data_IF_929506297001
#
_entry.id   IF_929506297001
#
_cell.length_a   1.000
_cell.length_b   1.000
_cell.length_c   1.000
_cell.angle_alpha   90.00
_cell.angle_beta   90.00
_cell.angle_gamma   90.00
#
_symmetry.space_group_name_H-M   'P 1'
#
loop_
_entity.id
_entity.type
_entity.pdbx_description
1 polymer ?
#
# COMPACT_ATOMS: atom_id res chain seq x y z
N UNK A 1 -12.80 -53.77 39.46
CA UNK A 1 -12.04 -52.10 40.47
C UNK A 1 -13.16 -52.44 41.99
N UNK A 2 -11.95 -51.91 42.89
CA UNK A 2 -12.40 -51.39 43.86
C UNK A 2 -13.02 -49.68 43.34
N UNK A 3 -14.20 -49.35 44.63
CA UNK A 3 -14.35 -48.14 44.79
C UNK A 3 -12.92 -46.86 45.20
N UNK A 4 -12.89 -46.37 44.67
CA UNK A 4 -11.94 -45.48 44.75
C UNK A 4 -12.35 -44.21 46.36
N UNK A 5 -13.47 -44.29 46.77
CA UNK A 5 -13.84 -43.29 48.19
C UNK A 5 -14.41 -44.65 49.13
N UNK A 6 -14.40 -45.78 48.89
CA UNK A 6 -14.61 -46.75 49.72
C UNK A 6 -13.47 -46.23 51.85
N UNK A 7 -14.50 -46.00 52.75
CA UNK A 7 -14.15 -45.54 53.35
C UNK A 7 -13.79 -43.84 53.82
N UNK A 8 -14.15 -43.04 52.71
CA UNK A 8 -13.81 -42.03 53.24
C UNK A 8 -15.17 -41.24 52.71
N UNK A 9 -15.43 -40.65 53.83
CA UNK A 9 -16.66 -39.22 54.16
C UNK A 9 -17.23 -38.57 53.44
N UNK A 10 -18.37 -38.72 52.95
CA UNK A 10 -19.30 -38.09 51.87
C UNK A 10 -19.16 -36.49 52.03
N UNK A 11 -18.43 -35.58 51.21
CA UNK A 11 -18.60 -34.29 50.81
C UNK A 11 -19.56 -34.13 49.90
N UNK A 12 -20.54 -32.90 50.47
CA UNK A 12 -21.32 -32.54 49.33
C UNK A 12 -20.31 -31.35 48.33
N UNK A 13 -20.72 -31.09 46.43
CA UNK A 13 -20.72 -30.18 46.24
C UNK A 13 -20.94 -29.15 46.64
N UNK A 14 -20.28 -27.86 46.31
CA UNK A 14 -20.49 -26.53 46.70
C UNK A 14 -21.78 -25.96 45.89
N UNK A 15 -22.51 -25.42 46.97
CA UNK A 15 -23.29 -25.09 45.89
C UNK A 15 -22.71 -23.23 45.32
N UNK A 16 -22.03 -23.02 46.21
CA UNK A 16 -21.35 -21.38 45.37
C UNK A 16 -19.51 -21.63 45.51
N UNK A 17 -18.85 -20.63 44.78
CA UNK A 17 -17.42 -20.76 45.29
C UNK A 17 -16.86 -20.78 46.24
N UNK A 18 -16.09 -21.82 46.72
CA UNK A 18 -15.45 -21.72 48.22
C UNK A 18 -14.76 -20.55 48.64
N UNK A 19 -14.88 -20.37 49.85
CA UNK A 19 -13.91 -19.52 50.42
C UNK A 19 -12.35 -19.89 50.28
N UNK A 20 -11.30 -18.98 49.88
CA UNK A 20 -9.71 -19.07 49.36
C UNK A 20 -9.81 -19.78 47.87
N UNK A 21 -11.01 -19.79 47.02
CA UNK A 21 -10.99 -20.05 45.59
C UNK A 21 -11.41 -18.56 45.11
N UNK A 22 -11.00 -18.48 44.19
CA UNK A 22 -11.37 -17.31 43.16
C UNK A 22 -10.95 -17.60 41.61
N UNK A 23 -12.49 -16.93 41.42
CA UNK A 23 -12.55 -16.87 39.37
C UNK A 23 -11.96 -16.15 38.65
N UNK A 24 -11.25 -15.79 37.57
CA UNK A 24 -9.88 -15.03 37.36
C UNK A 24 -10.60 -15.41 35.88
N UNK A 25 -10.18 -14.06 34.83
CA UNK A 25 -10.57 -13.93 33.68
C UNK A 25 -9.30 -14.82 32.50
N UNK A 26 -8.34 -15.49 32.10
CA UNK A 26 -7.44 -15.79 31.70
C UNK A 26 -7.41 -15.93 30.18
N UNK A 27 -6.37 -15.31 29.68
CA UNK A 27 -6.32 -16.19 27.70
C UNK A 27 -6.32 -17.64 27.99
N UNK A 28 -6.92 -18.00 26.85
CA UNK A 28 -7.80 -19.35 26.68
C UNK A 28 -6.24 -20.56 26.42
N UNK A 29 -5.68 -19.77 25.43
CA UNK A 29 -4.08 -20.66 25.20
C UNK A 29 -3.19 -20.64 26.06
N UNK A 30 -3.31 -19.69 27.51
CA UNK A 30 -1.83 -19.50 28.00
C UNK A 30 -2.11 -19.41 29.36
N UNK A 31 -3.23 -19.59 29.83
CA UNK A 31 -3.51 -19.68 31.18
C UNK A 31 -2.88 -18.50 31.97
N UNK A 32 -2.49 -17.27 31.23
CA UNK A 32 -1.81 -16.14 32.18
C UNK A 32 -3.35 -14.97 32.13
N UNK A 33 -2.78 -13.81 32.10
CA UNK A 33 -3.93 -12.88 32.66
C UNK A 33 -4.07 -12.32 30.74
N UNK A 34 -4.83 -12.01 30.04
CA UNK A 34 -5.18 -11.04 28.97
C UNK A 34 -4.80 -10.44 29.02
N UNK A 35 -3.72 -10.05 27.45
CA UNK A 35 -3.78 -8.33 27.26
C UNK A 35 -4.43 -8.15 25.85
N UNK A 36 -4.54 -6.92 25.18
CA UNK A 36 -5.21 -6.76 24.23
C UNK A 36 -5.02 -7.47 23.02
N UNK A 37 -4.54 -8.26 22.65
CA UNK A 37 -3.58 -9.09 21.41
C UNK A 37 -4.52 -10.76 21.74
N UNK A 38 -5.20 -11.01 23.09
CA UNK A 38 -6.15 -11.90 23.81
C UNK A 38 -7.28 -12.19 22.77
N UNK A 39 -7.61 -12.60 21.65
CA UNK A 39 -9.15 -12.71 21.47
C UNK A 39 -10.16 -13.73 22.41
N UNK A 40 -9.61 -14.95 22.41
CA UNK A 40 -10.15 -16.04 23.48
C UNK A 40 -9.44 -15.55 24.83
N UNK A 41 -10.60 -15.56 25.88
CA UNK A 41 -10.23 -15.67 27.06
C UNK A 41 -11.36 -16.86 27.62
N UNK A 42 -11.35 -17.39 29.07
CA UNK A 42 -12.10 -18.57 29.69
C UNK A 42 -11.69 -17.43 31.16
N UNK A 43 -13.21 -18.24 31.66
CA UNK A 43 -13.29 -18.00 33.49
C UNK A 43 -12.65 -19.55 34.20
N UNK A 44 -11.34 -19.33 34.56
CA UNK A 44 -10.82 -20.42 35.78
C UNK A 44 -10.90 -20.10 36.99
N UNK A 45 -11.17 -21.25 37.92
CA UNK A 45 -10.80 -21.43 39.52
C UNK A 45 -9.81 -21.61 39.46
N UNK A 46 -8.67 -20.45 40.55
CA UNK A 46 -7.40 -20.81 41.37
C UNK A 46 -8.06 -20.66 42.73
N UNK A 47 -7.07 -21.54 43.78
CA UNK A 47 -6.52 -21.12 44.59
C UNK A 47 -6.84 -19.23 44.94
N UNK A 48 -6.31 -18.99 45.70
CA UNK A 48 -6.53 -17.41 45.95
C UNK A 48 -4.89 -16.89 46.00
N UNK A 49 -3.99 -17.45 46.35
CA UNK A 49 -2.65 -17.63 46.41
C UNK A 49 -1.89 -17.92 45.27
N UNK A 50 -2.72 -18.55 44.15
CA UNK A 50 -1.83 -19.14 42.88
C UNK A 50 -2.80 -18.38 41.81
N UNK A 51 -3.33 -17.56 41.65
CA UNK A 51 -3.79 -16.58 40.94
C UNK A 51 -2.83 -16.36 39.57
N UNK A 52 -3.15 -16.14 38.56
CA UNK A 52 -1.85 -15.77 37.56
C UNK A 52 -1.14 -14.58 37.69
N UNK A 53 -0.49 -14.05 37.65
CA UNK A 53 0.36 -12.71 38.14
C UNK A 53 1.24 -11.99 36.86
N UNK A 54 1.75 -12.98 35.79
CA UNK A 54 1.89 -12.40 34.33
C UNK A 54 0.54 -12.32 33.97
N UNK A 55 0.82 -11.45 32.26
CA UNK A 55 0.09 -11.30 31.31
C UNK A 55 0.46 -11.96 30.40
N UNK A 56 -0.19 -12.24 29.79
CA UNK A 56 -0.07 -13.25 28.18
C UNK A 56 1.42 -12.84 27.51
N UNK A 57 2.16 -13.58 26.74
CA UNK A 57 3.37 -13.33 26.48
C UNK A 57 3.43 -14.07 25.15
N UNK A 58 2.20 -14.85 25.06
CA UNK A 58 2.01 -15.49 23.96
C UNK A 58 1.24 -14.88 22.38
N UNK A 59 0.23 -14.19 22.94
CA UNK A 59 -0.28 -13.22 22.16
C UNK A 59 0.26 -12.13 22.01
N UNK A 60 1.44 -11.94 20.52
CA UNK A 60 2.02 -10.76 20.43
C UNK A 60 1.76 -9.87 19.26
N UNK A 61 2.17 -8.21 18.60
CA UNK A 61 1.61 -8.04 17.92
C UNK A 61 2.85 -8.39 16.75
N UNK A 62 2.41 -8.35 15.36
CA UNK A 62 3.68 -8.62 14.18
C UNK A 62 2.64 -7.61 12.94
N UNK A 63 3.44 -7.22 11.93
CA UNK A 63 2.85 -6.67 10.84
C UNK A 63 2.76 -7.88 9.91
N UNK A 64 1.34 -8.49 9.76
CA UNK A 64 0.91 -9.38 8.22
C UNK A 64 0.07 -8.75 6.84
N UNK A 65 0.63 -9.49 6.43
CA UNK A 65 -0.13 -8.60 4.94
C UNK A 65 -1.71 -9.01 4.97
N UNK A 66 -2.58 -7.74 5.13
CA UNK A 66 -3.90 -7.95 5.03
C UNK A 66 -4.54 -9.00 4.73
N UNK A 67 -4.75 -9.18 3.37
CA UNK A 67 -5.27 -9.89 2.49
C UNK A 67 -4.74 -11.51 2.16
N UNK A 68 -3.67 -11.86 3.28
CA UNK A 68 -3.34 -13.55 3.43
C UNK A 68 -3.64 -13.74 5.25
N UNK A 69 -3.48 -13.01 5.80
CA UNK A 69 -2.95 -13.24 7.01
C UNK A 69 -1.35 -13.53 7.29
N UNK A 70 -0.85 -13.82 6.57
CA UNK A 70 0.72 -14.28 6.41
C UNK A 70 1.96 -13.01 6.71
N UNK A 71 2.99 -13.55 6.61
CA UNK A 71 4.01 -12.58 6.44
C UNK A 71 4.19 -11.92 5.51
N UNK A 72 4.60 -10.38 5.94
CA UNK A 72 4.57 -9.23 4.46
C UNK A 72 5.77 -10.15 3.63
N UNK A 73 5.54 -10.41 2.16
CA UNK A 73 6.59 -10.36 1.06
C UNK A 73 7.35 -8.60 1.07
N UNK A 74 8.52 -8.83 0.27
CA UNK A 74 9.15 -7.55 -0.26
C UNK A 74 7.91 -6.30 -1.34
N UNK A 75 6.84 -7.57 -1.94
CA UNK A 75 6.18 -7.20 -2.90
C UNK A 75 4.77 -7.02 -2.49
N UNK A 76 4.20 -7.09 -1.00
CA UNK A 76 2.76 -6.57 -0.59
C UNK A 76 2.66 -5.03 -0.72
N UNK A 77 1.55 -4.55 -0.92
CA UNK A 77 1.51 -3.44 -1.09
C UNK A 77 1.58 -2.45 0.89
N UNK A 78 1.77 -1.45 0.81
CA UNK A 78 1.96 -0.89 1.67
C UNK A 78 0.74 -0.76 2.30
N UNK A 79 -0.44 -0.08 1.88
CA UNK A 79 -2.14 -0.17 2.21
C UNK A 79 -2.52 -1.65 2.93
N UNK A 80 -1.92 -2.59 2.04
CA UNK A 80 -2.65 -3.88 2.76
C UNK A 80 -1.51 -4.64 3.60
N UNK A 81 -0.52 -3.93 4.78
CA UNK A 81 0.25 -4.35 5.82
C UNK A 81 -0.77 -3.86 7.06
N UNK A 82 -1.02 -4.67 8.03
CA UNK A 82 -1.74 -4.55 9.14
C UNK A 82 -1.10 -5.15 10.08
N UNK A 83 -0.88 -4.87 11.38
CA UNK A 83 -0.58 -5.14 12.84
C UNK A 83 -1.99 -6.25 12.62
N UNK A 84 -1.34 -7.19 13.38
CA UNK A 84 -2.40 -8.67 13.99
C UNK A 84 -1.56 -9.28 15.39
N UNK A 85 -2.94 -9.53 15.64
CA UNK A 85 -1.65 -10.58 17.15
C UNK A 85 -1.46 -12.14 16.33
N UNK A 86 -0.41 -12.10 16.70
CA UNK A 86 0.02 -13.71 16.11
C UNK A 86 0.44 -14.72 17.31
N UNK A 87 0.53 -15.59 17.51
CA UNK A 87 0.96 -16.62 18.07
C UNK A 87 2.50 -16.78 18.41
N UNK A 88 3.04 -16.66 19.48
CA UNK A 88 4.76 -16.61 19.65
C UNK A 88 4.47 -18.04 20.87
N UNK A 89 5.19 -19.14 20.89
CA UNK A 89 5.48 -20.19 21.68
C UNK A 89 6.63 -19.99 22.48
N UNK A 90 6.63 -19.44 24.44
CA UNK A 90 8.05 -18.94 24.90
C UNK A 90 8.65 -20.31 24.57
N UNK A 91 9.85 -19.44 24.94
CA UNK A 91 10.99 -20.86 24.98
C UNK A 91 10.83 -22.02 26.49
N UNK A 92 9.80 -21.64 27.48
CA UNK A 92 9.75 -22.65 28.39
C UNK A 92 8.16 -23.49 28.31
N UNK A 93 7.51 -23.09 27.38
CA UNK A 93 6.33 -23.63 26.94
C UNK A 93 6.52 -24.94 26.85
N UNK A 94 5.41 -25.72 27.55
CA UNK A 94 4.88 -27.33 27.10
C UNK A 94 4.75 -27.50 25.75
N UNK A 95 4.09 -26.36 24.81
CA UNK A 95 3.84 -26.35 23.58
C UNK A 95 5.27 -26.70 22.58
N UNK A 96 6.24 -26.33 23.25
CA UNK A 96 7.46 -26.70 22.45
C UNK A 96 7.84 -27.90 22.03
N UNK A 97 7.16 -29.04 22.98
CA UNK A 97 7.22 -30.75 23.27
C UNK A 97 6.63 -31.18 21.64
N UNK A 98 5.52 -30.10 21.10
CA UNK A 98 4.27 -30.61 20.17
C UNK A 98 5.65 -30.88 18.42
N UNK A 99 5.55 -31.68 18.01
CA UNK A 99 5.99 -31.44 16.37
C UNK A 99 4.90 -30.26 15.55
N UNK A 100 5.46 -29.82 14.29
CA UNK A 100 5.19 -28.84 13.70
C UNK A 100 3.70 -29.00 13.04
N UNK A 101 3.60 -30.43 13.18
CA UNK A 101 2.02 -30.67 12.58
C UNK A 101 1.16 -30.96 13.54
N UNK A 102 1.31 -30.87 14.87
CA UNK A 102 0.52 -30.77 15.92
C UNK A 102 0.56 -29.51 16.75
N UNK A 103 1.20 -28.73 16.39
CA UNK A 103 1.54 -27.26 16.81
C UNK A 103 0.56 -26.61 15.24
N UNK A 104 0.75 -26.98 14.09
CA UNK A 104 -0.57 -26.46 13.43
C UNK A 104 -1.81 -26.99 13.47
N UNK A 105 -2.05 -28.24 14.09
CA UNK A 105 -3.69 -28.99 14.41
C UNK A 105 -3.94 -28.04 15.69
N UNK A 106 -3.41 -27.93 16.67
CA UNK A 106 -4.25 -27.20 18.42
C UNK A 106 -3.51 -25.80 18.23
N UNK A 107 -2.84 -25.11 17.37
CA UNK A 107 -2.37 -23.98 17.62
C UNK A 107 -2.10 -23.32 15.94
N UNK A 108 -3.24 -23.26 15.10
CA UNK A 108 -2.80 -23.30 13.51
C UNK A 108 -2.02 -21.76 13.59
N UNK A 109 -1.01 -21.80 12.98
CA UNK A 109 -0.69 -20.43 12.86
C UNK A 109 0.16 -19.79 14.03
N UNK A 110 0.90 -20.54 14.34
CA UNK A 110 1.70 -20.24 15.73
C UNK A 110 3.28 -20.28 15.46
N UNK A 111 4.05 -19.35 15.85
CA UNK A 111 5.62 -19.07 15.68
C UNK A 111 5.67 -19.86 17.17
N UNK A 112 7.40 -20.66 16.90
CA UNK A 112 8.37 -20.95 18.04
C UNK A 112 9.13 -20.08 18.81
N UNK A 113 9.27 -18.84 18.26
CA UNK A 113 9.71 -17.88 18.56
C UNK A 113 9.59 -16.26 18.14
N UNK A 114 9.73 -15.14 18.62
CA UNK A 114 9.69 -14.28 17.76
C UNK A 114 10.94 -13.97 16.92
N UNK A 115 12.10 -14.35 17.45
CA UNK A 115 13.27 -14.09 17.19
C UNK A 115 13.67 -14.99 15.81
N UNK A 116 12.47 -15.71 15.55
CA UNK A 116 12.65 -16.60 14.38
C UNK A 116 11.67 -15.85 13.53
N UNK A 117 10.39 -15.22 13.67
CA UNK A 117 9.82 -14.53 12.86
C UNK A 117 10.73 -13.39 12.22
N UNK A 118 11.15 -12.81 12.95
CA UNK A 118 12.10 -11.44 12.48
C UNK A 118 14.14 -12.96 11.92
N UNK A 119 14.06 -13.94 11.57
CA UNK A 119 15.10 -14.02 11.03
C UNK A 119 14.19 -15.33 9.79
N UNK A 120 13.00 -15.33 9.17
CA UNK A 120 12.14 -15.33 8.15
C UNK A 120 12.77 -14.83 6.70
N UNK A 121 13.38 -15.28 5.96
CA UNK A 121 13.94 -14.87 4.97
C UNK A 121 13.35 -15.10 3.96
N UNK A 122 12.40 -14.19 2.73
CA UNK A 122 11.73 -14.74 1.83
C UNK A 122 12.22 -15.57 1.09
N UNK A 123 13.34 -15.21 0.41
CA UNK A 123 13.86 -16.14 -0.41
C UNK A 123 14.34 -17.95 -0.30
N UNK A 124 14.17 -18.16 1.11
CA UNK A 124 14.56 -19.11 1.65
C UNK A 124 13.57 -20.22 1.43
N UNK A 125 13.62 -21.18 0.66
CA UNK A 125 12.15 -22.19 0.27
C UNK A 125 11.72 -22.85 1.04
N UNK A 126 12.42 -23.13 2.35
CA UNK A 126 11.30 -24.20 3.34
C UNK A 126 10.82 -22.74 4.02
N UNK A 127 10.81 -21.86 4.16
CA UNK A 127 10.64 -20.71 5.17
C UNK A 127 9.12 -20.26 4.31
N UNK A 128 9.61 -20.44 2.83
CA UNK A 128 8.47 -19.43 1.48
C UNK A 128 6.81 -20.09 1.80
N UNK A 129 6.55 -20.88 2.79
CA UNK A 129 4.81 -21.49 2.90
C UNK A 129 4.37 -20.33 4.16
N UNK A 130 5.17 -19.96 4.95
CA UNK A 130 4.60 -18.76 5.61
C UNK A 130 4.82 -17.40 5.41
N UNK A 131 5.21 -16.77 4.06
CA UNK A 131 5.04 -15.25 3.32
C UNK A 131 3.51 -15.56 3.07
N UNK A 132 3.03 -14.72 2.53
CA UNK A 132 1.67 -14.35 1.11
C UNK A 132 2.19 -14.91 0.11
N UNK A 133 1.30 -15.88 -0.35
CA UNK A 133 0.83 -16.59 -1.48
C UNK A 133 1.03 -15.40 -2.87
N UNK A 134 0.13 -14.44 -2.27
CA UNK A 134 -1.11 -13.49 -2.83
C UNK A 134 0.11 -12.34 -3.55
N UNK A 135 0.64 -11.57 -3.17
CA UNK A 135 1.82 -10.77 -3.71
C UNK A 135 2.79 -11.24 -3.81
N UNK A 136 3.60 -11.92 -4.90
CA UNK A 136 4.71 -12.62 -5.54
C UNK A 136 5.03 -11.37 -6.65
N UNK A 137 6.24 -11.93 -6.99
CA UNK A 137 7.00 -11.19 -8.17
C UNK A 137 6.30 -10.78 -9.27
N UNK A 138 5.55 -12.09 -9.88
CA UNK A 138 4.59 -11.83 -10.88
C UNK A 138 3.63 -10.91 -10.43
N UNK A 139 3.17 -10.79 -9.34
CA UNK A 139 1.72 -9.93 -9.24
C UNK A 139 2.18 -9.04 -9.27
N UNK A 140 3.46 -7.96 -8.87
CA UNK A 140 4.04 -6.79 -8.84
C UNK A 140 4.68 -6.91 -10.33
N UNK A 141 5.44 -7.59 -11.17
CA UNK A 141 4.78 -7.06 -12.94
C UNK A 141 3.90 -6.98 -13.27
N UNK A 142 2.47 -7.84 -13.05
CA UNK A 142 1.39 -7.65 -13.16
C UNK A 142 0.60 -6.35 -12.99
N UNK A 143 0.82 -5.84 -11.75
CA UNK A 143 0.52 -4.52 -11.39
C UNK A 143 1.31 -3.35 -11.91
N UNK A 144 2.48 -3.35 -12.46
CA UNK A 144 3.32 -2.08 -13.57
C UNK A 144 2.78 -1.97 -14.50
N UNK A 145 2.35 -3.59 -15.51
CA UNK A 145 1.63 -3.86 -16.77
C UNK A 145 0.36 -3.44 -16.38
N UNK A 146 -0.46 -3.24 -15.68
CA UNK A 146 -1.99 -3.03 -15.66
C UNK A 146 -1.96 -1.50 -15.34
N UNK A 147 -0.96 -0.64 -14.44
CA UNK A 147 -0.86 0.63 -14.24
C UNK A 147 -0.34 1.51 -15.47
N UNK A 148 0.93 0.92 -16.27
CA UNK A 148 0.96 1.05 -17.69
C UNK A 148 0.13 1.29 -18.82
N UNK A 149 -0.92 0.04 -18.82
CA UNK A 149 -2.14 0.10 -19.84
C UNK A 149 -3.19 0.92 -19.28
N UNK A 150 -3.45 1.42 -17.97
CA UNK A 150 -4.15 2.26 -17.06
C UNK A 150 -3.70 3.59 -18.00
N UNK A 151 -2.79 3.99 -17.87
CA UNK A 151 -1.78 5.58 -18.57
C UNK A 151 -2.33 5.51 -19.94
N UNK A 152 -1.82 4.14 -20.11
CA UNK A 152 -2.02 4.42 -22.07
C UNK A 152 -3.56 5.00 -22.28
N UNK A 153 -4.65 3.64 -21.88
CA UNK A 153 -5.98 3.96 -21.70
C UNK A 153 -6.61 5.45 -21.28
N UNK A 154 -6.28 5.89 -20.47
CA UNK A 154 -6.15 7.72 -19.74
C UNK A 154 -5.86 8.26 -20.78
N UNK A 155 -4.40 8.07 -21.35
CA UNK A 155 -3.99 9.04 -22.51
C UNK A 155 -4.98 9.41 -23.84
N UNK A 156 -5.41 7.62 -24.00
CA UNK A 156 -6.13 7.57 -25.62
C UNK A 156 -7.83 8.66 -25.11
N UNK A 157 -8.17 8.26 -23.86
CA UNK A 157 -9.26 9.20 -23.52
C UNK A 157 -9.14 10.81 -23.50
N UNK A 158 -8.30 11.01 -23.68
CA UNK A 158 -7.76 12.34 -23.10
C UNK A 158 -7.34 12.84 -24.93
N UNK A 159 -7.13 12.23 -25.72
CA UNK A 159 -6.75 12.38 -26.60
C UNK A 159 -7.70 12.44 -28.26
N UNK A 160 -8.83 11.19 -27.37
CA UNK A 160 -10.32 11.67 -27.94
C UNK A 160 -11.22 12.38 -27.93
N UNK A 161 -11.18 13.12 -26.27
CA UNK A 161 -12.02 14.50 -26.33
C UNK A 161 -11.46 15.27 -26.33
N UNK A 162 -10.37 15.58 -26.49
CA UNK A 162 -9.72 16.90 -27.32
C UNK A 162 -10.13 17.23 -28.82
N UNK A 163 -10.78 15.21 -29.82
CA UNK A 163 -10.38 15.80 -31.06
C UNK A 163 -12.23 15.99 -31.18
N UNK A 164 -13.22 15.27 -30.06
CA UNK A 164 -14.81 15.95 -29.90
C UNK A 164 -14.48 17.06 -29.77
N UNK A 165 -13.52 18.05 -29.28
CA UNK A 165 -13.65 19.53 -29.16
C UNK A 165 -13.20 20.15 -29.87
N UNK A 166 -12.32 20.21 -30.80
CA UNK A 166 -11.39 20.53 -31.99
C UNK A 166 -12.80 20.87 -33.06
N UNK A 167 -13.22 19.61 -33.17
CA UNK A 167 -13.73 18.65 -34.71
C UNK A 167 -15.30 19.06 -34.59
N UNK A 168 -15.60 19.54 -33.19
CA UNK A 168 -17.03 20.15 -32.50
C UNK A 168 -18.23 20.31 -33.44
N UNK A 169 -17.68 21.31 -34.37
CA UNK A 169 -18.53 21.32 -35.72
C UNK A 169 -19.32 20.55 -36.49
N UNK A 170 -18.11 19.72 -36.66
CA UNK A 170 -18.15 19.01 -38.21
C UNK A 170 -17.98 17.36 -37.42
N UNK A 171 -17.95 17.07 -36.57
CA UNK A 171 -18.91 15.84 -36.22
C UNK A 171 -20.36 15.36 -36.01
N UNK A 172 -21.00 14.87 -36.24
CA UNK A 172 -22.63 14.32 -36.10
C UNK A 172 -22.62 14.57 -34.64
N UNK A 173 -24.39 14.58 -33.68
CA UNK A 173 -24.68 13.94 -32.81
C UNK A 173 -24.10 12.33 -32.91
N UNK A 174 -24.44 11.72 -33.53
CA UNK A 174 -24.30 10.19 -33.49
C UNK A 174 -22.72 9.87 -33.33
N UNK A 175 -21.63 10.28 -33.90
CA UNK A 175 -20.64 10.37 -33.67
C UNK A 175 -19.89 10.78 -32.27
N UNK A 176 -20.18 12.21 -31.92
CA UNK A 176 -20.35 12.17 -30.57
C UNK A 176 -20.53 11.09 -29.17
N UNK A 177 -21.82 10.47 -29.49
CA UNK A 177 -22.50 9.50 -29.25
C UNK A 177 -21.70 8.10 -28.80
N UNK A 178 -21.29 7.98 -30.07
CA UNK A 178 -20.41 7.12 -30.41
C UNK A 178 -19.30 6.64 -29.42
N UNK A 179 -18.49 7.95 -29.41
CA UNK A 179 -17.06 8.20 -28.91
C UNK A 179 -17.20 8.28 -27.25
N UNK A 180 -18.32 8.85 -26.53
CA UNK A 180 -18.34 8.89 -25.30
C UNK A 180 -19.28 7.53 -24.64
N UNK A 181 -19.81 6.95 -25.70
CA UNK A 181 -19.98 5.47 -25.33
C UNK A 181 -19.03 4.51 -25.17
N UNK A 182 -17.63 4.45 -26.16
CA UNK A 182 -16.73 3.76 -25.82
C UNK A 182 -15.75 4.19 -25.13
N UNK A 183 -15.67 5.60 -24.77
CA UNK A 183 -14.42 5.68 -23.65
C UNK A 183 -15.73 5.31 -22.20
N UNK A 184 -16.80 5.54 -21.96
CA UNK A 184 -17.32 4.68 -20.90
C UNK A 184 -17.45 3.47 -20.53
N UNK A 185 -17.39 2.48 -22.00
CA UNK A 185 -16.94 1.22 -21.70
C UNK A 185 -15.38 0.92 -21.31
N UNK A 186 -14.53 2.02 -21.76
CA UNK A 186 -12.98 2.32 -21.50
C UNK A 186 -12.72 2.09 -19.55
N UNK A 187 -13.51 3.05 -19.50
CA UNK A 187 -13.78 3.60 -18.38
C UNK A 187 -14.47 2.87 -16.75
N UNK A 188 -15.58 1.67 -17.38
CA UNK A 188 -15.94 0.81 -16.89
C UNK A 188 -14.91 -0.44 -17.04
N UNK A 189 -14.19 -1.10 -17.93
CA UNK A 189 -12.93 -1.74 -17.68
C UNK A 189 -11.90 -1.82 -17.13
N UNK A 190 -11.61 -0.34 -17.06
CA UNK A 190 -10.19 0.07 -15.96
C UNK A 190 -11.16 0.42 -14.69
N UNK A 191 -11.85 -0.01 -14.31
CA UNK A 191 -12.72 0.32 -13.15
C UNK A 191 -13.09 -0.90 -12.12
N UNK A 192 -13.06 -2.21 -13.02
CA UNK A 192 -13.25 -3.38 -12.90
C UNK A 192 -12.19 -4.38 -12.33
N UNK A 193 -12.54 -4.69 -11.21
CA UNK A 193 -11.33 -5.50 -10.52
C UNK A 193 -11.79 -6.83 -10.96
N UNK A 194 -11.09 -7.81 -11.04
CA UNK A 194 -11.09 -9.56 -11.16
C UNK A 194 -10.33 -10.35 -9.88
N UNK A 195 -10.95 -11.14 -9.76
CA UNK A 195 -10.50 -12.35 -8.55
C UNK A 195 -9.44 -12.61 -9.58
N UNK A 196 -8.00 -12.91 -8.69
CA UNK A 196 -7.27 -13.79 -9.38
C UNK A 196 -6.75 -14.68 -8.03
N UNK A 197 -5.97 -16.19 -8.71
CA UNK A 197 -4.23 -16.17 -7.54
C UNK A 197 -3.82 -15.71 -6.95
N UNK A 198 -3.04 -14.44 -7.77
CA UNK A 198 -2.23 -13.53 -7.09
C UNK A 198 -2.94 -12.10 -6.16
N UNK A 199 -3.76 -12.35 -6.42
CA UNK A 199 -5.09 -11.53 -5.84
C UNK A 199 -6.05 -11.01 -7.14
N UNK A 200 -6.88 -9.84 -6.33
CA UNK A 200 -7.51 -9.21 -7.29
C UNK A 200 -7.32 -7.77 -8.22
N UNK A 201 -6.65 -8.00 -9.23
CA UNK A 201 -6.57 -7.04 -10.05
C UNK A 201 -7.23 -6.62 -11.36
N UNK A 202 -7.51 -5.78 -12.33
CA UNK A 202 -7.60 -5.14 -13.35
C UNK A 202 -7.88 -6.31 -14.45
N UNK A 203 -8.60 -6.04 -14.99
CA UNK A 203 -8.51 -7.00 -16.40
C UNK A 203 -7.81 -6.37 -17.70
N UNK A 204 -7.09 -6.79 -17.73
CA UNK A 204 -6.23 -5.78 -18.76
C UNK A 204 -6.48 -6.86 -20.34
N UNK A 205 -7.21 -7.79 -20.50
CA UNK A 205 -7.89 -8.15 -21.44
C UNK A 205 -8.71 -7.49 -22.24
N UNK A 206 -9.97 -7.38 -21.12
CA UNK A 206 -10.90 -6.05 -21.47
C UNK A 206 -10.40 -4.85 -21.96
N UNK A 207 -9.78 -4.52 -20.86
CA UNK A 207 -9.01 -2.86 -20.80
C UNK A 207 -8.47 -3.03 -22.56
N UNK A 208 -7.67 -3.80 -22.84
CA UNK A 208 -7.03 -3.81 -23.84
C UNK A 208 -8.01 -4.04 -25.55
N UNK A 209 -9.23 -4.53 -25.46
CA UNK A 209 -10.36 -5.02 -26.33
C UNK A 209 -10.89 -3.59 -26.34
N UNK A 210 -11.21 -2.25 -25.53
CA UNK A 210 -11.94 -1.22 -25.39
C UNK A 210 -11.34 -0.30 -25.99
N UNK A 211 -10.18 -0.68 -25.53
CA UNK A 211 -8.64 0.19 -25.91
C UNK A 211 -8.88 0.42 -27.90
N UNK A 212 -9.34 -0.82 -27.75
CA UNK A 212 -9.09 -1.31 -29.39
C UNK A 212 -10.56 -0.55 -30.36
N UNK A 213 -11.46 -1.02 -29.38
CA UNK A 213 -12.71 -0.18 -29.57
C UNK A 213 -12.88 0.84 -29.92
N UNK A 214 -12.34 1.81 -28.82
CA UNK A 214 -12.01 3.42 -28.78
C UNK A 214 -11.46 3.73 -30.35
N UNK A 215 -10.21 3.16 -30.45
CA UNK A 215 -9.39 3.61 -31.55
C UNK A 215 -10.09 3.35 -32.82
N UNK A 216 -10.93 2.05 -33.36
CA UNK A 216 -11.77 2.00 -34.11
C UNK A 216 -12.00 2.69 -34.48
N UNK A 217 -13.17 3.67 -33.33
CA UNK A 217 -14.59 4.26 -33.71
C UNK A 217 -13.76 6.24 -34.07
N UNK A 218 -12.75 6.27 -33.39
CA UNK A 218 -12.42 7.27 -33.44
C UNK A 218 -11.54 7.72 -34.70
N UNK A 219 -10.53 6.44 -34.96
CA UNK A 219 -10.45 6.51 -36.61
C UNK A 219 -11.39 6.67 -37.87
N UNK A 220 -12.70 5.82 -37.64
CA UNK A 220 -13.64 5.47 -38.39
C UNK A 220 -14.19 6.84 -38.35
N UNK A 221 -14.43 7.99 -37.51
CA UNK A 221 -14.97 9.43 -37.18
C UNK A 221 -14.09 10.29 -38.10
N UNK A 222 -12.21 10.31 -37.50
CA UNK A 222 -11.83 11.50 -38.14
C UNK A 222 -11.48 11.46 -39.71
N UNK A 223 -11.49 10.02 -39.77
CA UNK A 223 -11.74 9.73 -41.97
C UNK A 223 -12.72 10.43 -42.72
N UNK A 224 -13.47 10.85 -41.99
CA UNK A 224 -14.87 11.50 -42.39
C UNK A 224 -14.83 12.60 -42.38
N UNK A 225 -14.03 13.08 -41.38
CA UNK A 225 -13.86 15.34 -41.49
C UNK A 225 -12.89 15.28 -42.28
N UNK A 226 -13.25 16.50 -43.20
CA UNK A 226 -12.68 17.00 -43.78
C UNK A 226 -11.55 17.92 -43.49
N UNK A 227 -10.10 17.65 -43.97
CA UNK A 227 -8.95 18.15 -43.69
C UNK A 227 -8.96 19.58 -44.22
N UNK A 228 -8.92 20.50 -43.27
CA UNK A 228 -9.00 21.72 -43.85
C UNK A 228 -7.77 21.73 -45.44
N UNK A 229 -7.72 22.34 -45.93
CA UNK A 229 -6.51 22.63 -47.00
C UNK A 229 -5.92 23.51 -46.37
N UNK A 230 -4.45 23.06 -46.23
CA UNK A 230 -3.62 24.03 -45.29
C UNK A 230 -3.25 25.17 -46.20
N UNK A 231 -3.67 26.31 -44.85
CA UNK A 231 -4.33 28.02 -45.51
C UNK A 231 -2.84 27.99 -45.85
N UNK A 232 -2.45 28.47 -47.58
CA UNK A 232 -1.92 29.07 -48.30
C UNK A 232 -1.18 30.54 -47.60
N UNK A 233 0.32 30.38 -47.26
CA UNK A 233 0.99 31.67 -46.62
C UNK A 233 1.04 32.83 -47.41
N UNK A 234 0.03 33.57 -47.15
CA UNK A 234 -0.27 34.54 -47.74
C UNK A 234 0.58 35.77 -48.65
N UNK A 235 1.21 36.02 -49.47
CA UNK A 235 2.20 36.68 -50.03
C UNK A 235 2.12 37.55 -49.29
N UNK A 236 3.37 38.18 -48.95
CA UNK A 236 3.58 39.36 -48.31
C UNK A 236 3.54 40.71 -48.72
N UNK A 237 3.24 42.19 -48.34
CA UNK A 237 2.91 43.35 -48.76
C UNK A 237 4.34 43.70 -49.32
N UNK A 238 4.03 44.10 -50.16
CA UNK A 238 5.25 45.05 -51.61
C UNK A 238 5.64 46.39 -50.46
N UNK A 239 7.31 45.75 -50.25
CA UNK A 239 7.70 47.50 -49.79
C UNK A 239 8.18 48.98 -50.98
N UNK A 240 7.28 48.98 -51.12
CA UNK A 240 8.21 50.64 -52.28
C UNK A 240 6.68 51.56 -52.24
N UNK A 241 7.41 52.32 -51.47
CA UNK A 241 6.39 53.92 -51.34
C UNK A 241 7.63 54.93 -50.92
N UNK A 242 8.72 55.30 -51.21
CA UNK A 242 9.76 56.62 -50.56
C UNK A 242 8.81 57.62 -50.77
N UNK A 243 8.64 58.44 -49.45
CA UNK A 243 8.70 60.29 -49.37
C UNK A 243 9.20 60.04 -48.36
N UNK A 244 9.70 61.34 -47.77
CA UNK A 244 10.51 62.00 -47.33
C UNK A 244 10.33 63.66 -47.20
N UNK A 245 11.02 64.38 -46.10
CA UNK A 245 10.33 65.24 -44.74
C UNK A 245 10.83 66.62 -45.31
N UNK A 246 10.02 67.27 -44.59
CA UNK A 246 10.18 69.28 -43.94
C UNK A 246 9.82 69.06 -42.74
N UNK A 247 10.72 69.38 -41.82
CA UNK A 247 10.65 70.45 -40.88
C UNK A 247 8.91 71.23 -40.52
N UNK A 248 9.12 72.07 -38.80
CA UNK A 248 10.04 72.26 -38.15
C UNK A 248 9.64 72.58 -36.75
N UNK A 249 10.39 72.80 -35.83
CA UNK A 249 10.40 73.16 -34.63
C UNK A 249 8.85 72.78 -33.45
N UNK A 250 8.94 72.76 -32.17
CA UNK A 250 10.12 72.45 -31.54
C UNK A 250 9.21 73.18 -30.32
N UNK A 251 10.64 72.66 -28.72
CA UNK A 251 10.94 72.98 -27.53
C UNK A 251 10.24 72.26 -26.71
N UNK A 252 10.26 72.12 -25.29
CA UNK A 252 11.53 71.91 -24.50
C UNK A 252 11.03 70.74 -23.86
N UNK A 253 12.24 70.37 -22.40
CA UNK A 253 12.39 69.93 -21.34
C UNK A 253 12.04 68.33 -20.82
N UNK A 254 13.38 67.67 -20.80
CA UNK A 254 13.65 66.87 -20.18
C UNK A 254 13.79 67.09 -19.02
N UNK A 255 14.62 66.35 -17.47
CA UNK A 255 14.14 64.44 -17.69
C UNK A 255 13.30 64.13 -16.57
N UNK A 256 13.26 63.41 -15.24
CA UNK A 256 14.79 62.29 -15.01
C UNK A 256 13.96 61.10 -14.19
N UNK A 257 14.50 59.62 -14.22
CA UNK A 257 15.35 58.79 -14.64
C UNK A 257 14.96 57.72 -14.57
N UNK A 258 16.06 56.88 -15.66
CA UNK A 258 16.13 55.64 -15.37
C UNK A 258 16.93 54.96 -14.50
N UNK A 259 17.35 53.77 -13.97
CA UNK A 259 17.12 52.64 -14.79
C UNK A 259 16.65 50.89 -14.30
N UNK A 260 16.73 50.11 -15.14
CA UNK A 260 16.83 48.90 -15.08
C UNK A 260 17.88 48.21 -15.40
N UNK A 261 18.61 47.02 -15.44
CA UNK A 261 18.85 45.92 -15.82
C UNK A 261 18.27 44.84 -15.23
N UNK A 262 17.30 43.81 -15.32
CA UNK A 262 17.32 42.56 -16.37
C UNK A 262 17.87 41.33 -15.73
N UNK A 263 16.99 40.33 -15.97
CA UNK A 263 17.23 38.79 -16.65
C UNK A 263 17.60 38.16 -16.26
N UNK A 264 17.21 36.71 -16.73
CA UNK A 264 17.95 35.47 -17.06
C UNK A 264 17.97 34.17 -15.46
N UNK A 265 16.90 33.55 -15.84
CA UNK A 265 16.39 32.08 -15.40
C UNK A 265 17.89 31.22 -14.45
N UNK A 266 18.11 29.55 -15.28
CA UNK A 266 16.62 28.76 -13.99
C UNK A 266 17.80 27.75 -13.22
N UNK A 267 17.22 27.15 -12.54
CA UNK A 267 17.35 26.11 -10.82
C UNK A 267 17.16 25.20 -11.51
N UNK A 268 18.21 24.18 -12.00
CA UNK A 268 18.38 22.30 -12.12
C UNK A 268 18.39 22.07 -10.82
N UNK A 269 18.12 20.75 -10.57
CA UNK A 269 18.43 20.28 -8.88
C UNK A 269 19.82 19.48 -9.25
N UNK A 270 20.38 19.60 -7.45
CA UNK A 270 22.06 19.02 -7.33
C UNK A 270 21.66 17.40 -6.53
N UNK A 271 22.45 16.55 -7.20
CA UNK A 271 22.18 15.43 -6.32
C UNK A 271 23.80 14.87 -5.66
N UNK A 272 24.33 14.14 -4.65
CA UNK A 272 25.35 13.73 -4.32
C UNK A 272 25.68 13.07 -2.66
N UNK A 273 25.21 12.32 -2.23
CA UNK A 273 26.20 11.54 -1.36
C UNK A 273 27.12 12.22 -0.36
N UNK A 274 27.03 11.60 1.19
CA UNK A 274 28.50 10.76 1.47
C UNK A 274 28.93 10.51 2.79
N UNK A 275 29.01 9.73 3.70
CA UNK A 275 29.78 9.69 4.83
C UNK A 275 29.34 9.98 6.33
N UNK A 276 29.04 9.58 7.07
CA UNK A 276 29.69 8.41 7.61
C UNK A 276 30.40 9.26 8.76
N UNK A 277 31.57 8.65 9.87
CA UNK A 277 32.53 8.90 11.32
C UNK A 277 31.75 9.78 12.10
N UNK A 278 31.99 9.85 13.33
CA UNK A 278 32.76 8.17 14.45
C UNK A 278 32.16 8.63 15.68
N UNK A 279 32.41 7.65 16.36
CA UNK A 279 32.56 8.04 17.87
C UNK A 279 33.33 8.59 19.00
N UNK A 280 32.98 9.56 19.79
CA UNK A 280 33.50 10.20 20.46
C UNK A 280 32.87 11.07 21.74
N UNK A 281 32.88 10.84 22.91
CA UNK A 281 32.62 11.12 23.98
C UNK A 281 32.57 10.70 25.43
N UNK A 282 33.85 9.95 25.57
CA UNK A 282 34.34 9.32 27.10
C UNK A 282 35.00 9.28 28.01
N UNK A 283 35.08 9.90 28.74
CA UNK A 283 36.53 10.08 29.56
C UNK A 283 36.20 11.45 30.44
N UNK A 284 36.41 11.46 31.35
CA UNK A 284 36.51 12.57 32.57
C UNK A 284 35.51 11.96 33.32
N UNK A 285 35.18 12.07 34.52
CA UNK A 285 36.24 11.54 35.68
C UNK A 285 36.68 10.57 36.14
N UNK A 286 37.82 10.22 36.40
CA UNK A 286 38.41 9.88 38.13
C UNK A 286 39.24 11.56 38.76
N UNK A 287 39.06 11.22 39.80
CA UNK A 287 39.55 10.53 40.92
C UNK A 287 38.85 11.03 42.21
N UNK A 288 39.80 10.38 43.54
CA UNK A 288 39.42 11.22 44.83
C UNK A 288 37.74 11.12 45.23
N UNK A 289 37.61 10.46 46.70
CA UNK A 289 38.62 9.82 47.67
C UNK A 289 38.03 8.72 48.74
N UNK A 290 39.15 8.08 49.35
CA UNK A 290 38.96 6.74 50.24
C UNK A 290 37.70 7.50 51.37
N UNK A 291 36.89 6.29 51.40
CA UNK A 291 36.84 5.56 52.90
C UNK A 291 35.84 4.12 52.70
#
# INVERSE_FOLDING_TARGET
MQPIHKGLANKPFYDHTPQGIRSVRVCALSGKLPNGNCKETVTEYFPAGAVPKKKCDMHQEYTVCSSSGKLPTPYCPKDQLKVSSVVVIPKDSVYQKLSDEQLQEYIPGAFRSLASLGSYDYNNPKQRSAFCPIHGENWKQNEEHSNQLASEANQLIRQVRESIKQYSGQMSAQDKDALETAINKLKEALSANTPSKEGSGMDTGKVKTEMGNLRAIHEKILSRIPKEPAKDPGIPPNPDSTDNPEDEKGEENNPDKSPDPGAVTPVTPNPSSGKETDQQQKQKDQTIDNK
#
